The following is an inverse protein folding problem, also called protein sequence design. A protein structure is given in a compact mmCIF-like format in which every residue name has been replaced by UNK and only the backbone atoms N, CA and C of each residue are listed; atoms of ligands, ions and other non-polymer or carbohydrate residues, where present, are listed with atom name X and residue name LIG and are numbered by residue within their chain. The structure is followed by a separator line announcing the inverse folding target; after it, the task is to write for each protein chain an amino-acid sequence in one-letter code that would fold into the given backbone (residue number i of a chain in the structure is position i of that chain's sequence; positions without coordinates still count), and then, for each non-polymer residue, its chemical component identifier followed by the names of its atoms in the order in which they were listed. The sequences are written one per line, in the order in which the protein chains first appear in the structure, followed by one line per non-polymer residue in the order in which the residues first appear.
data_IF_598882467371
#
_entry.id   IF_598882467371
#
_cell.length_a   1.000
_cell.length_b   1.000
_cell.length_c   1.000
_cell.angle_alpha   90.00
_cell.angle_beta   90.00
_cell.angle_gamma   90.00
#
_symmetry.space_group_name_H-M   'P 1'
#
loop_
_entity.id
_entity.type
_entity.pdbx_description
1 polymer ?
#
# COMPACT_ATOMS: atom_id res chain seq x y z
N UNK A 1 8.36 -0.19 33.85
CA UNK A 1 10.15 -0.63 32.88
C UNK A 1 10.39 0.58 31.69
N UNK A 2 11.41 1.49 31.81
CA UNK A 2 11.29 2.13 30.53
C UNK A 2 12.28 1.64 29.20
N UNK A 3 11.96 2.36 28.13
CA UNK A 3 13.34 1.37 27.00
C UNK A 3 13.83 2.59 25.73
N UNK A 4 14.65 2.45 25.10
CA UNK A 4 15.26 3.16 24.32
C UNK A 4 15.84 1.87 23.13
N UNK A 5 15.00 2.94 21.87
CA UNK A 5 15.63 2.24 20.88
C UNK A 5 17.06 2.73 20.46
N UNK A 6 17.80 1.18 20.88
CA UNK A 6 19.22 1.07 20.07
C UNK A 6 19.57 1.03 18.60
N UNK A 7 18.44 0.31 17.88
CA UNK A 7 19.07 0.21 16.80
C UNK A 7 17.49 -0.37 16.27
N UNK A 8 17.36 -0.12 14.37
CA UNK A 8 16.31 -0.82 14.04
C UNK A 8 17.13 -2.04 13.05
N UNK A 9 16.30 -3.13 13.45
CA UNK A 9 16.72 -4.51 12.72
C UNK A 9 16.45 -4.48 11.20
N UNK A 10 15.06 -4.52 11.19
CA UNK A 10 14.03 -4.45 10.06
C UNK A 10 13.00 -3.27 10.48
N UNK A 11 12.28 -2.87 8.97
CA UNK A 11 11.13 -2.10 9.49
C UNK A 11 10.01 -2.94 8.50
N UNK A 12 8.79 -2.99 9.37
CA UNK A 12 7.43 -3.59 9.13
C UNK A 12 7.05 -2.89 8.08
N UNK A 13 6.74 -1.58 7.89
CA UNK A 13 6.03 -1.15 6.59
C UNK A 13 6.69 -0.76 5.58
N UNK A 14 7.25 -1.41 4.65
CA UNK A 14 7.84 -1.28 3.04
C UNK A 14 6.80 -0.18 2.47
N UNK A 15 5.45 -0.40 2.63
CA UNK A 15 4.40 -0.07 1.43
C UNK A 15 3.75 0.46 2.62
N UNK A 16 2.54 1.56 1.81
CA UNK A 16 2.07 1.94 2.89
C UNK A 16 0.56 2.12 1.82
N UNK A 17 -0.47 2.15 2.39
CA UNK A 17 -1.66 2.51 1.93
C UNK A 17 -2.31 3.95 2.06
N UNK A 18 -2.75 4.67 1.20
CA UNK A 18 -3.11 6.16 1.52
C UNK A 18 -3.85 6.56 0.53
N UNK A 19 -4.55 8.11 0.87
CA UNK A 19 -5.27 8.66 0.06
C UNK A 19 -4.11 9.43 -0.44
N UNK A 20 -4.25 9.64 -2.16
CA UNK A 20 -3.37 10.45 -2.43
C UNK A 20 -4.29 12.17 -2.46
N UNK A 21 -3.86 13.11 -1.55
CA UNK A 21 -4.05 14.83 -1.96
C UNK A 21 -3.25 15.75 -2.23
N UNK A 22 -3.59 16.53 -3.00
CA UNK A 22 -2.87 17.82 -2.71
C UNK A 22 -3.00 19.28 -2.17
N UNK A 23 -2.41 19.34 -0.99
CA UNK A 23 -2.39 20.10 -0.08
C UNK A 23 -1.24 21.35 -0.20
N UNK A 24 -2.02 22.96 -0.64
CA UNK A 24 -1.43 23.94 -0.86
C UNK A 24 -0.20 24.04 -2.55
N UNK A 25 -0.39 22.97 -3.28
CA UNK A 25 0.09 22.71 -4.78
C UNK A 25 1.32 21.28 -4.00
N UNK A 26 0.96 20.71 -2.91
CA UNK A 26 2.23 19.85 -2.78
C UNK A 26 1.33 18.40 -2.84
N UNK A 27 2.00 17.50 -3.40
CA UNK A 27 1.25 16.24 -2.92
C UNK A 27 1.69 15.41 -2.26
N UNK A 28 0.69 15.19 -1.39
CA UNK A 28 0.54 14.23 -0.26
C UNK A 28 -0.07 12.98 -0.20
N UNK A 29 0.35 11.97 0.66
CA UNK A 29 -0.22 10.75 0.96
C UNK A 29 -0.83 10.78 2.04
N UNK A 30 -1.93 10.84 2.59
CA UNK A 30 -3.18 10.28 3.71
C UNK A 30 -2.98 8.92 4.38
N UNK A 31 -2.36 8.36 4.77
CA UNK A 31 -2.31 7.23 5.46
C UNK A 31 -3.52 6.48 5.77
N UNK A 32 -4.12 5.52 5.39
CA UNK A 32 -5.54 4.65 6.09
C UNK A 32 -5.10 4.10 7.29
N UNK A 33 -3.87 3.68 7.73
CA UNK A 33 -3.18 3.04 9.03
C UNK A 33 -3.03 4.35 10.20
N UNK A 34 -4.03 4.50 10.48
CA UNK A 34 -4.04 5.73 11.87
C UNK A 34 -2.82 5.46 12.90
N UNK A 35 -2.02 4.60 13.04
CA UNK A 35 -1.06 4.70 13.73
C UNK A 35 0.29 5.53 13.10
N UNK A 36 -0.01 5.55 11.83
CA UNK A 36 1.21 6.32 11.12
C UNK A 36 0.26 7.72 10.84
N UNK A 37 0.76 8.77 11.98
CA UNK A 37 0.41 9.88 11.99
C UNK A 37 0.86 10.91 11.37
N UNK A 38 1.75 10.90 10.37
CA UNK A 38 2.28 11.83 9.33
C UNK A 38 2.31 11.59 7.77
N UNK A 39 1.94 12.49 7.50
CA UNK A 39 1.04 12.36 5.94
C UNK A 39 2.93 12.01 5.14
N UNK A 40 2.58 11.23 4.10
CA UNK A 40 4.16 10.84 3.73
C UNK A 40 4.21 11.96 1.61
N UNK A 41 5.06 12.86 2.08
CA UNK A 41 5.49 13.81 0.81
C UNK A 41 5.47 12.61 -0.10
N UNK A 42 5.01 13.11 -1.47
CA UNK A 42 5.14 12.28 -3.05
C UNK A 42 5.92 13.65 -3.77
N UNK A 43 6.89 13.41 -3.83
CA UNK A 43 7.70 14.59 -5.16
C UNK A 43 6.71 14.38 -6.47
N UNK A 44 6.99 15.35 -7.30
CA UNK A 44 6.25 15.45 -8.16
C UNK A 44 6.62 14.21 -9.43
N UNK A 45 7.89 14.48 -9.72
CA UNK A 45 8.27 12.75 -10.18
C UNK A 45 8.33 11.27 -9.54
N UNK A 46 7.63 11.36 -8.48
CA UNK A 46 7.07 9.94 -7.79
C UNK A 46 5.98 9.61 -7.69
N UNK A 47 4.74 10.58 -8.47
CA UNK A 47 3.11 10.70 -8.07
C UNK A 47 2.52 9.04 -9.33
N UNK A 48 3.86 8.54 -10.42
CA UNK A 48 3.36 8.47 -11.77
C UNK A 48 1.97 8.99 -12.24
N UNK A 49 1.31 7.29 -12.13
CA UNK A 49 0.54 7.99 -13.07
C UNK A 49 -0.92 7.89 -12.21
N UNK A 50 -1.03 8.32 -10.55
CA UNK A 50 -2.02 8.61 -9.51
C UNK A 50 -2.21 9.79 -10.07
N UNK A 51 -3.72 9.99 -9.62
CA UNK A 51 -4.35 11.24 -9.43
C UNK A 51 -4.92 11.62 -8.21
N UNK A 52 -5.37 12.73 -7.98
CA UNK A 52 -5.52 13.19 -6.79
C UNK A 52 -6.82 12.50 -6.12
N UNK A 53 -7.24 12.58 -5.17
CA UNK A 53 -8.55 11.76 -4.85
C UNK A 53 -8.13 10.31 -4.40
N UNK A 54 -7.16 9.17 -5.30
CA UNK A 54 -7.58 8.06 -5.58
C UNK A 54 -6.36 7.73 -4.17
N UNK A 55 -6.81 6.03 -4.14
CA UNK A 55 -6.30 5.33 -2.74
C UNK A 55 -4.86 4.54 -4.09
N UNK A 56 -3.74 4.77 -3.13
CA UNK A 56 -2.69 4.52 -3.70
C UNK A 56 -1.73 3.62 -2.85
N UNK A 57 -0.45 3.10 -3.36
CA UNK A 57 0.58 2.07 -2.07
C UNK A 57 1.39 3.17 -2.46
N UNK A 58 2.48 3.49 -1.49
CA UNK A 58 3.34 3.89 -1.74
C UNK A 58 4.55 3.54 -0.95
N UNK A 59 5.67 3.41 -1.68
CA UNK A 59 6.75 3.18 -0.95
C UNK A 59 7.87 4.01 -0.34
N UNK A 60 7.95 3.76 1.34
CA UNK A 60 8.92 4.82 1.76
C UNK A 60 10.15 4.88 1.21
N UNK A 61 10.37 6.04 0.61
CA UNK A 61 11.80 6.30 0.27
C UNK A 61 12.75 6.76 1.31
N UNK A 62 12.21 7.99 2.24
CA UNK A 62 12.87 8.68 3.38
C UNK A 62 11.89 7.98 4.85
N UNK A 63 12.10 7.59 5.62
CA UNK A 63 11.53 7.33 6.83
C UNK A 63 11.36 8.36 7.27
N UNK A 64 10.06 8.33 8.35
CA UNK A 64 10.06 10.05 9.41
C UNK A 64 11.37 10.02 10.06
N UNK A 65 11.54 11.43 10.70
CA UNK A 65 12.47 11.57 11.96
C UNK A 65 11.89 12.82 12.74
N UNK A 66 12.42 12.82 13.65
CA UNK A 66 11.63 14.09 14.38
C UNK A 66 11.54 15.50 14.17
N UNK A 67 12.39 15.79 12.89
CA UNK A 67 12.13 17.06 11.89
C UNK A 67 12.23 16.94 10.36
N UNK A 68 11.70 15.74 10.45
CA UNK A 68 11.94 15.72 8.60
C UNK A 68 10.63 14.28 8.28
N UNK A 69 9.63 14.80 7.69
CA UNK A 69 8.18 14.57 7.18
C UNK A 69 8.69 13.11 6.64
N UNK A 70 8.03 11.94 6.14
CA UNK A 70 8.32 10.62 5.59
C UNK A 70 8.13 11.15 4.18
N UNK A 71 9.32 10.62 3.00
CA UNK A 71 8.89 10.94 1.33
C UNK A 71 8.95 9.34 1.03
N UNK A 72 7.69 9.57 0.21
CA UNK A 72 7.61 7.98 -0.67
C UNK A 72 7.57 8.20 -1.90
N UNK A 73 7.31 7.13 -2.93
CA UNK A 73 7.12 7.11 -4.08
C UNK A 73 5.62 6.16 -4.10
N UNK A 74 4.70 6.69 -5.10
CA UNK A 74 3.94 5.59 -5.60
C UNK A 74 4.29 4.50 -6.62
N UNK A 75 4.28 3.42 -6.09
CA UNK A 75 4.44 2.29 -6.91
C UNK A 75 2.92 1.72 -7.41
N UNK A 76 2.12 1.81 -6.53
CA UNK A 76 0.69 0.90 -7.46
C UNK A 76 -0.51 1.82 -7.17
N UNK A 77 -1.45 2.26 -8.05
CA UNK A 77 -2.84 3.00 -7.84
C UNK A 77 -3.43 1.78 -7.87
N UNK A 78 -4.27 2.10 -6.67
CA UNK A 78 -5.48 0.45 -6.17
C UNK A 78 -6.68 1.04 -6.74
N UNK A 79 -7.38 2.24 -7.19
CA UNK A 79 -8.24 2.40 -7.52
C UNK A 79 -8.69 4.31 -7.34
N UNK A 80 -10.05 4.21 -7.28
CA UNK A 80 -10.98 5.31 -6.79
C UNK A 80 -11.30 5.07 -5.06
N UNK A 81 -11.94 5.31 -4.67
CA UNK A 81 -12.17 5.46 -2.94
C UNK A 81 -13.89 5.05 -3.19
N UNK A 82 -14.31 5.50 -3.85
CA UNK A 82 -16.13 5.17 -4.46
C UNK A 82 -16.52 3.83 -5.33
N UNK A 83 -15.16 3.37 -5.51
CA UNK A 83 -14.74 1.86 -6.19
C UNK A 83 -15.35 0.77 -5.48
N UNK A 84 -16.55 0.14 -5.79
CA UNK A 84 -17.28 -1.37 -5.40
C UNK A 84 -15.80 -2.17 -5.42
N UNK A 85 -16.09 -2.52 -3.99
CA UNK A 85 -15.00 -3.44 -3.41
C UNK A 85 -13.78 -3.10 -3.25
N UNK A 86 -13.19 -1.98 -3.22
CA UNK A 86 -12.44 -1.09 -2.58
C UNK A 86 -12.25 -1.14 -1.00
N UNK A 87 -12.81 -1.22 0.19
CA UNK A 87 -12.76 -2.03 1.05
C UNK A 87 -11.99 -3.23 1.16
N UNK A 88 -12.56 -4.07 0.55
CA UNK A 88 -11.86 -5.61 0.64
C UNK A 88 -10.44 -5.71 0.22
N UNK A 89 -9.71 -4.57 -1.02
CA UNK A 89 -8.41 -4.21 -1.61
C UNK A 89 -7.63 -3.94 -0.36
N UNK A 90 -8.06 -2.48 0.51
CA UNK A 90 -7.42 -1.74 1.49
C UNK A 90 -7.37 -2.98 2.43
N UNK A 91 -8.56 -3.83 3.09
CA UNK A 91 -8.37 -4.48 4.11
C UNK A 91 -6.83 -5.99 4.05
N UNK A 92 -7.20 -6.15 2.80
CA UNK A 92 -6.52 -7.28 2.15
C UNK A 92 -5.25 -7.00 2.45
N UNK A 93 -4.60 -5.59 1.54
CA UNK A 93 -3.29 -5.18 2.01
C UNK A 93 -3.01 -4.73 3.29
N UNK A 94 -3.68 -3.88 3.81
CA UNK A 94 -3.50 -3.48 4.96
C UNK A 94 -2.71 -4.55 5.87
N UNK A 95 -3.27 -5.57 5.87
CA UNK A 95 -3.11 -6.80 6.85
C UNK A 95 -1.81 -7.68 5.84
N UNK A 96 -1.52 -7.09 5.23
CA UNK A 96 -0.61 -8.28 4.55
C UNK A 96 -1.52 -9.48 3.83
N UNK A 97 -2.52 -9.97 4.02
CA UNK A 97 -3.01 -11.10 3.43
C UNK A 97 -2.77 -11.50 2.27
N UNK A 98 -2.61 -12.99 2.22
CA UNK A 98 -1.57 -13.03 0.84
C UNK A 98 -2.87 -13.27 0.01
N UNK A 99 -2.96 -12.60 -0.98
CA UNK A 99 -3.89 -12.66 -2.11
C UNK A 99 -3.55 -13.03 -3.35
N UNK A 100 -2.28 -13.30 -3.49
CA UNK A 100 -1.98 -13.37 -5.17
C UNK A 100 -1.63 -15.07 -5.35
N UNK A 101 -2.67 -16.09 -6.13
CA UNK A 101 -1.65 -17.80 -5.98
C UNK A 101 -0.61 -17.65 -6.87
N UNK A 102 0.13 -18.20 -6.62
CA UNK A 102 1.54 -18.48 -7.21
C UNK A 102 1.18 -19.14 -8.54
N UNK A 103 1.64 -18.46 -9.28
CA UNK A 103 1.87 -19.23 -11.41
C UNK A 103 1.43 -20.60 -11.07
N UNK A 104 2.18 -21.23 -10.17
CA UNK A 104 2.26 -22.81 -10.74
C UNK A 104 0.83 -23.37 -10.03
N UNK A 105 0.61 -22.69 -8.95
CA UNK A 105 -0.86 -22.78 -8.45
C UNK A 105 -2.22 -22.85 -9.50
N UNK A 106 -1.59 -21.55 -9.68
CA UNK A 106 -3.03 -21.13 -11.03
C UNK A 106 -2.89 -22.33 -12.70
N UNK A 107 -1.63 -22.16 -12.80
CA UNK A 107 -1.64 -23.89 -13.70
C UNK A 107 -2.13 -24.82 -13.57
N UNK A 108 -1.99 -25.27 -12.74
CA UNK A 108 -2.61 -26.83 -11.81
C UNK A 108 -4.55 -26.63 -11.99
N UNK A 109 -4.54 -25.32 -11.17
CA UNK A 109 -5.79 -25.37 -11.14
C UNK A 109 -6.70 -24.96 -12.76
N UNK A 110 -6.39 -24.44 -13.56
CA UNK A 110 -7.08 -24.39 -15.20
C UNK A 110 -6.43 -25.73 -15.65
N UNK A 111 -5.70 -27.00 -15.34
CA UNK A 111 -5.93 -28.14 -16.12
C UNK A 111 -7.11 -28.86 -15.30
N UNK A 112 -7.36 -28.64 -13.89
CA UNK A 112 -9.04 -29.36 -13.89
C UNK A 112 -10.59 -29.34 -14.27
N UNK A 113 -11.19 -30.11 -14.94
CA UNK A 113 -12.35 -29.86 -15.23
C UNK A 113 -13.42 -28.77 -14.32
N UNK A 114 -14.28 -27.95 -14.81
CA UNK A 114 -15.62 -27.70 -14.07
C UNK A 114 -16.24 -28.49 -13.23
N UNK A 115 -16.34 -29.58 -13.81
CA UNK A 115 -17.50 -31.08 -13.64
C UNK A 115 -16.37 -31.68 -13.41
N UNK A 116 -17.59 -32.88 -12.31
CA UNK A 116 -16.99 -33.97 -11.65
C UNK A 116 -16.96 -34.91 -13.21
N UNK A 117 -15.87 -35.23 -13.39
CA UNK A 117 -15.79 -36.56 -14.27
C UNK A 117 -16.15 -38.08 -13.47
N UNK A 118 -17.72 -38.38 -14.14
CA UNK A 118 -18.02 -39.55 -13.33
C UNK A 118 -17.21 -40.71 -14.32
N UNK A 119 -16.82 -41.98 -13.42
CA UNK A 119 -15.94 -42.69 -13.55
C UNK A 119 -16.53 -43.88 -14.36
#
# INVERSE_FOLDING_TARGET
PEGQIVEIVERANRFVIGRLLSENGVLVVAPEDKRIGQDILIPPKAQGKARVGQVVSVELMEWPDRYVQPVGRVVEVIGDIDDPGMEIEIAVRKYGVPHQFSPAAVKEAQGLPDEVLQA
#
